data_IF_528119685498
#
_entry.id   IF_528119685498
#
_cell.length_a   1.000
_cell.length_b   1.000
_cell.length_c   1.000
_cell.angle_alpha   90.00
_cell.angle_beta   90.00
_cell.angle_gamma   90.00
#
_symmetry.space_group_name_H-M   'P 1'
#
loop_
_entity.id
_entity.type
_entity.pdbx_description
1 polymer ?
#
# COMPACT_ATOMS: atom_id res chain seq x y z
N UNK A 1 23.90 -14.39 9.96
CA UNK A 1 23.95 -13.41 9.23
C UNK A 1 24.16 -14.33 7.41
N UNK A 2 23.22 -13.94 6.90
CA UNK A 2 22.61 -14.41 5.58
C UNK A 2 23.47 -14.20 4.49
N UNK A 3 23.68 -15.34 3.74
CA UNK A 3 25.07 -14.90 2.58
C UNK A 3 24.02 -14.00 1.75
N UNK A 4 24.88 -13.11 1.21
CA UNK A 4 23.98 -12.29 -0.11
C UNK A 4 23.48 -13.21 -1.28
N UNK A 5 23.80 -14.69 -1.66
CA UNK A 5 23.23 -15.41 -2.47
C UNK A 5 21.32 -15.97 -1.27
N UNK A 6 21.44 -16.25 -0.35
CA UNK A 6 20.49 -16.60 0.59
C UNK A 6 19.09 -15.25 0.21
N UNK A 7 19.95 -13.83 0.33
CA UNK A 7 18.91 -12.90 0.42
C UNK A 7 18.19 -12.42 -1.07
N UNK A 8 19.42 -12.90 -1.73
CA UNK A 8 18.36 -12.69 -3.37
C UNK A 8 17.77 -13.91 -3.36
N UNK A 9 17.67 -15.23 -3.11
CA UNK A 9 17.08 -16.36 -3.20
C UNK A 9 15.38 -16.07 -2.46
N UNK A 10 15.54 -15.46 -1.31
CA UNK A 10 14.60 -14.78 -0.30
C UNK A 10 13.76 -13.92 -0.97
N UNK A 11 14.39 -12.41 -1.65
CA UNK A 11 13.96 -11.24 -2.41
C UNK A 11 12.97 -12.34 -3.61
N UNK A 12 13.46 -12.91 -4.23
CA UNK A 12 13.26 -13.79 -5.50
C UNK A 12 11.83 -14.62 -5.10
N UNK A 13 11.98 -15.13 -4.02
CA UNK A 13 10.69 -15.80 -3.27
C UNK A 13 9.42 -14.79 -2.76
N UNK A 14 9.92 -14.07 -2.30
CA UNK A 14 9.48 -12.74 -1.73
C UNK A 14 8.47 -12.10 -3.08
N UNK A 15 9.33 -12.01 -4.30
CA UNK A 15 8.68 -11.71 -5.26
C UNK A 15 7.53 -12.28 -6.02
N UNK A 16 8.34 -13.81 -6.01
CA UNK A 16 7.47 -14.49 -7.48
C UNK A 16 6.29 -15.08 -6.27
N UNK A 17 6.16 -15.22 -5.26
CA UNK A 17 4.84 -14.58 -4.14
C UNK A 17 4.20 -13.88 -4.75
N UNK A 18 4.10 -12.54 -4.83
CA UNK A 18 3.42 -11.55 -5.20
C UNK A 18 3.05 -11.33 -6.55
N UNK A 19 3.70 -12.27 -7.44
CA UNK A 19 3.36 -12.14 -8.90
C UNK A 19 2.72 -13.32 -8.98
N UNK A 20 1.39 -13.33 -9.27
CA UNK A 20 0.29 -13.81 -10.51
C UNK A 20 0.37 -13.50 -11.25
N UNK A 21 1.06 -14.67 -12.84
CA UNK A 21 1.33 -14.00 -14.12
C UNK A 21 0.42 -13.82 -14.83
N UNK A 22 -0.92 -13.40 -14.29
CA UNK A 22 -2.38 -13.42 -14.92
C UNK A 22 -2.47 -11.94 -15.12
N UNK A 23 -1.97 -11.39 -14.64
CA UNK A 23 -2.34 -9.52 -14.54
C UNK A 23 -1.37 -9.34 -15.56
N UNK A 24 -2.42 -8.85 -16.71
CA UNK A 24 -1.61 -8.07 -18.28
C UNK A 24 -1.33 -6.65 -17.45
N UNK A 25 -1.21 -6.18 -16.38
CA UNK A 25 -0.90 -5.38 -15.46
C UNK A 25 0.85 -5.06 -15.33
N UNK A 26 1.09 -4.99 -16.63
CA UNK A 26 2.42 -4.57 -16.60
C UNK A 26 2.56 -2.90 -16.21
N UNK A 27 3.37 -2.74 -15.21
CA UNK A 27 3.27 -1.09 -14.74
C UNK A 27 3.35 -0.08 -16.33
N UNK A 28 2.54 0.28 -16.73
CA UNK A 28 2.79 1.73 -17.66
C UNK A 28 3.39 2.63 -16.84
N UNK A 29 4.60 2.96 -17.53
CA UNK A 29 5.58 4.07 -17.00
C UNK A 29 4.75 5.42 -16.99
N UNK A 30 4.28 5.70 -15.97
CA UNK A 30 3.24 7.53 -16.24
C UNK A 30 4.81 8.15 -16.57
N UNK A 31 3.74 8.88 -17.46
CA UNK A 31 4.42 9.83 -18.34
C UNK A 31 4.96 11.30 -17.20
N UNK A 32 4.00 11.42 -16.58
CA UNK A 32 3.81 12.66 -15.39
C UNK A 32 4.25 12.15 -13.79
N UNK A 33 5.03 11.00 -14.02
CA UNK A 33 6.17 11.09 -12.59
C UNK A 33 7.02 11.99 -13.05
N UNK A 34 7.15 12.88 -11.72
CA UNK A 34 7.91 13.94 -10.74
C UNK A 34 8.67 13.90 -9.89
N UNK A 35 9.68 14.09 -9.34
CA UNK A 35 9.97 13.90 -7.76
C UNK A 35 10.17 15.49 -7.66
N UNK A 36 9.79 16.49 -6.89
CA UNK A 36 9.71 17.47 -6.24
C UNK A 36 10.47 17.16 -4.69
N UNK A 37 11.60 17.96 -4.18
CA UNK A 37 12.31 18.03 -3.54
C UNK A 37 13.58 17.55 -3.75
N UNK A 38 14.67 18.39 -2.59
CA UNK A 38 16.10 18.25 -2.94
C UNK A 38 16.78 16.92 -2.69
N UNK A 39 16.28 16.11 -1.94
CA UNK A 39 16.33 15.02 -1.03
C UNK A 39 16.33 13.73 -2.30
N UNK A 40 15.66 13.51 -3.14
CA UNK A 40 15.96 12.62 -4.53
C UNK A 40 16.66 12.91 -5.07
N UNK A 41 17.46 14.28 -5.30
CA UNK A 41 18.48 14.85 -6.46
C UNK A 41 19.43 14.50 -5.52
N UNK A 42 19.74 14.07 -3.95
CA UNK A 42 20.74 13.91 -3.25
C UNK A 42 20.70 12.23 -3.24
N UNK A 43 20.01 11.66 -3.56
CA UNK A 43 19.85 9.98 -4.14
C UNK A 43 20.57 9.98 -5.09
N UNK A 44 19.78 10.47 -6.38
CA UNK A 44 20.74 10.62 -7.74
C UNK A 44 21.52 10.88 -7.57
N UNK A 45 22.27 11.99 -6.78
CA UNK A 45 23.93 11.73 -6.82
C UNK A 45 24.70 11.31 -5.63
N UNK A 46 24.14 10.22 -5.44
CA UNK A 46 25.15 9.32 -4.03
C UNK A 46 24.98 7.99 -5.12
N UNK A 47 24.23 7.60 -5.69
CA UNK A 47 24.19 6.30 -6.40
C UNK A 47 24.90 6.82 -7.52
N UNK A 48 24.80 7.74 -8.64
CA UNK A 48 25.79 8.39 -9.21
C UNK A 48 27.23 8.14 -9.10
N UNK A 49 27.70 8.72 -8.10
CA UNK A 49 28.88 8.68 -7.95
C UNK A 49 29.44 7.42 -7.61
N UNK A 50 28.67 5.93 -6.98
CA UNK A 50 28.80 4.81 -6.64
C UNK A 50 28.76 3.87 -8.20
N UNK A 51 28.20 4.62 -9.48
CA UNK A 51 28.68 4.21 -10.93
C UNK A 51 29.21 5.18 -11.83
N UNK A 52 29.53 5.95 -11.45
CA UNK A 52 30.63 7.37 -12.51
C UNK A 52 31.28 6.39 -12.87
N UNK A 53 31.63 6.48 -14.27
CA UNK A 53 33.13 6.41 -15.11
C UNK A 53 33.31 7.69 -15.93
N UNK A 54 34.51 7.48 -15.95
CA UNK A 54 35.08 8.55 -16.66
C UNK A 54 34.70 9.22 -18.45
N UNK A 55 34.36 8.13 -19.05
CA UNK A 55 33.07 8.11 -20.17
C UNK A 55 31.58 9.23 -19.33
N UNK A 56 31.54 9.51 -18.53
CA UNK A 56 30.41 9.43 -18.38
C UNK A 56 29.96 11.02 -17.69
N UNK A 57 31.24 11.36 -17.99
CA UNK A 57 31.70 12.97 -17.35
C UNK A 57 31.22 14.04 -18.47
N UNK A 58 31.26 13.49 -19.84
CA UNK A 58 30.49 14.14 -21.23
C UNK A 58 29.31 14.78 -21.17
N UNK A 59 29.02 13.80 -20.66
CA UNK A 59 26.94 13.72 -20.82
C UNK A 59 26.71 13.92 -19.21
N UNK A 60 26.97 14.42 -18.29
CA UNK A 60 26.45 13.91 -17.03
C UNK A 60 25.15 14.32 -16.70
N UNK A 61 24.58 16.03 -17.52
CA UNK A 61 23.30 15.60 -17.06
C UNK A 61 22.69 14.64 -17.63
N UNK A 62 22.32 14.57 -18.67
CA UNK A 62 21.60 13.44 -19.48
C UNK A 62 21.36 11.88 -18.94
N UNK A 63 22.80 12.01 -18.24
CA UNK A 63 23.11 10.49 -17.18
C UNK A 63 22.16 10.73 -16.28
N UNK A 64 22.38 11.62 -15.57
CA UNK A 64 21.62 11.75 -14.12
C UNK A 64 20.10 12.38 -14.46
N UNK A 65 19.88 12.55 -15.21
CA UNK A 65 18.35 12.90 -15.81
C UNK A 65 17.78 11.08 -15.87
N UNK A 66 18.25 10.21 -17.04
CA UNK A 66 18.05 8.81 -17.00
C UNK A 66 18.14 8.26 -15.88
N UNK A 67 19.38 8.30 -14.87
CA UNK A 67 19.40 7.46 -13.65
C UNK A 67 18.41 8.41 -12.44
N UNK A 68 17.98 9.40 -12.52
CA UNK A 68 16.64 9.86 -11.97
C UNK A 68 15.50 9.19 -12.14
N UNK A 69 15.40 8.46 -13.78
CA UNK A 69 13.97 8.16 -13.97
C UNK A 69 13.85 7.03 -13.82
N UNK A 70 15.05 5.77 -13.99
CA UNK A 70 15.45 4.79 -13.39
C UNK A 70 15.04 4.49 -12.23
N UNK A 71 15.63 5.36 -11.03
CA UNK A 71 15.23 5.58 -9.76
C UNK A 71 13.70 5.59 -9.12
N UNK A 72 13.21 7.04 -10.21
CA UNK A 72 12.21 7.14 -9.74
C UNK A 72 10.88 5.80 -10.00
N UNK A 73 11.36 4.87 -11.22
CA UNK A 73 10.52 3.84 -11.64
C UNK A 73 11.10 2.82 -10.27
N UNK A 74 11.76 2.35 -10.23
CA UNK A 74 12.19 1.37 -9.14
C UNK A 74 11.92 2.25 -7.65
N UNK A 75 11.47 3.08 -7.14
CA UNK A 75 10.78 3.33 -6.22
C UNK A 75 8.99 3.19 -6.48
N UNK A 76 8.65 3.23 -7.18
CA UNK A 76 7.08 3.21 -7.59
C UNK A 76 6.66 1.85 -8.00
N UNK A 77 7.99 0.49 -8.03
CA UNK A 77 8.17 -0.81 -8.17
C UNK A 77 7.73 -1.35 -6.28
N UNK A 78 8.75 -0.82 -5.73
CA UNK A 78 8.11 -0.85 -4.38
C UNK A 78 6.98 -0.72 -3.45
N UNK A 79 6.48 0.11 -4.02
CA UNK A 79 4.85 0.75 -3.81
C UNK A 79 3.82 0.00 -3.68
N UNK A 80 4.12 -0.07 -5.68
CA UNK A 80 2.93 -0.74 -6.14
C UNK A 80 3.19 -2.34 -5.76
N UNK A 81 4.21 -2.78 -5.46
CA UNK A 81 4.70 -4.28 -5.10
C UNK A 81 4.49 -5.07 -6.97
N UNK A 82 5.08 -4.47 -7.64
CA UNK A 82 5.00 -4.52 -9.09
C UNK A 82 6.61 -4.46 -9.41
N UNK A 83 6.74 -5.07 -10.58
CA UNK A 83 8.45 -5.45 -11.30
C UNK A 83 8.16 -3.88 -11.99
N UNK A 84 9.59 -4.02 -12.06
CA UNK A 84 10.33 -2.71 -13.45
C UNK A 84 10.45 -3.23 -14.26
N UNK A 85 9.71 -3.03 -15.48
CA UNK A 85 10.56 -3.77 -16.61
C UNK A 85 10.80 -2.79 -17.76
N UNK A 86 11.73 -2.70 -17.90
CA UNK A 86 12.80 -1.64 -19.02
C UNK A 86 12.36 -3.00 -20.38
N UNK A 87 12.04 -1.79 -21.64
CA UNK A 87 12.24 -2.42 -22.27
C UNK A 87 13.15 -2.63 -23.46
N UNK A 88 13.76 -3.54 -23.67
CA UNK A 88 15.44 -3.23 -24.76
C UNK A 88 14.93 -3.25 -26.20
N UNK A 89 13.76 -2.72 -26.63
CA UNK A 89 13.78 -2.40 -28.11
C UNK A 89 13.83 -1.08 -28.42
N UNK A 90 14.37 -0.93 -29.98
CA UNK A 90 14.47 0.65 -30.06
C UNK A 90 13.29 1.37 -30.66
N UNK A 91 12.48 0.54 -30.91
CA UNK A 91 11.17 1.01 -30.64
C UNK A 91 10.09 1.89 -29.73
N UNK A 92 10.40 1.20 -28.23
CA UNK A 92 9.79 1.39 -27.23
C UNK A 92 10.74 3.06 -27.33
N UNK A 93 11.60 3.25 -27.64
CA UNK A 93 12.51 4.68 -27.84
C UNK A 93 12.08 5.64 -28.25
N UNK A 94 11.85 5.27 -29.39
CA UNK A 94 11.13 6.13 -30.39
C UNK A 94 10.05 7.05 -29.97
N UNK A 95 10.27 8.30 -30.69
CA UNK A 95 8.86 8.94 -30.34
C UNK A 95 7.96 8.80 -30.38
N UNK A 96 6.78 8.63 -29.24
CA UNK A 96 5.66 7.87 -29.00
C UNK A 96 5.93 6.49 -28.50
N UNK A 97 7.10 5.98 -28.35
CA UNK A 97 7.30 4.69 -27.82
C UNK A 97 7.32 4.80 -26.26
N UNK A 98 7.06 3.92 -25.29
CA UNK A 98 6.80 3.72 -24.17
C UNK A 98 7.79 4.15 -23.41
N UNK A 99 9.04 3.91 -23.57
CA UNK A 99 10.08 4.07 -22.56
C UNK A 99 10.61 5.78 -22.85
N UNK A 100 10.25 6.23 -24.46
CA UNK A 100 10.50 7.91 -24.37
C UNK A 100 9.00 8.69 -23.96
N UNK A 101 8.16 8.28 -24.07
CA UNK A 101 6.86 8.71 -23.22
C UNK A 101 7.47 8.84 -21.57
N UNK A 102 8.22 8.22 -21.26
CA UNK A 102 8.53 8.21 -19.85
C UNK A 102 9.95 8.67 -19.51
N UNK A 103 10.33 9.68 -20.49
CA UNK A 103 11.46 10.49 -20.37
C UNK A 103 12.64 9.83 -20.24
N UNK A 104 12.91 8.53 -20.88
CA UNK A 104 14.31 7.91 -21.67
C UNK A 104 14.54 8.27 -23.13
N UNK A 105 15.12 9.07 -23.59
CA UNK A 105 15.42 9.47 -24.80
C UNK A 105 16.58 8.13 -25.39
N UNK A 106 17.86 7.84 -24.67
CA UNK A 106 18.63 6.86 -25.05
C UNK A 106 18.24 5.59 -24.65
N UNK A 107 17.97 4.48 -25.92
CA UNK A 107 18.43 3.30 -25.15
C UNK A 107 19.81 2.58 -24.61
N UNK A 108 20.87 3.15 -25.48
CA UNK A 108 22.04 2.80 -25.32
C UNK A 108 22.44 3.42 -23.52
N UNK A 109 22.29 4.43 -23.21
CA UNK A 109 22.10 4.80 -22.40
C UNK A 109 21.50 4.48 -21.02
N UNK A 110 20.00 4.21 -20.95
CA UNK A 110 19.42 2.73 -20.18
C UNK A 110 20.01 1.97 -19.70
N UNK A 111 20.40 1.17 -21.05
CA UNK A 111 20.94 -0.17 -20.66
C UNK A 111 22.68 0.20 -19.84
N UNK A 112 23.45 1.05 -20.36
CA UNK A 112 24.62 1.03 -19.81
C UNK A 112 24.42 2.12 -18.27
N UNK A 113 23.47 2.43 -18.03
CA UNK A 113 22.96 2.51 -16.29
C UNK A 113 22.83 1.61 -15.58
N UNK A 114 21.72 0.81 -16.34
CA UNK A 114 20.72 -0.60 -15.83
C UNK A 114 22.26 -1.60 -15.45
N UNK A 115 22.76 -1.94 -16.37
CA UNK A 115 23.81 -2.71 -17.22
C UNK A 115 24.69 -2.55 -15.55
N UNK A 116 25.29 -1.17 -15.04
CA UNK A 116 26.34 -0.66 -14.06
C UNK A 116 25.75 -0.93 -12.54
N UNK A 117 24.03 -0.35 -12.84
CA UNK A 117 24.02 -0.72 -11.41
C UNK A 117 23.64 -2.16 -10.99
N UNK A 118 23.28 -3.18 -12.02
CA UNK A 118 23.47 -4.96 -11.24
C UNK A 118 24.72 -4.90 -11.45
N UNK A 119 25.58 -4.74 -11.92
CA UNK A 119 27.22 -5.25 -11.79
C UNK A 119 27.73 -4.68 -10.35
N UNK A 120 27.16 -3.39 -10.06
CA UNK A 120 27.35 -2.76 -8.51
C UNK A 120 26.36 -3.43 -7.62
N UNK A 121 25.72 -4.24 -7.38
CA UNK A 121 24.62 -5.22 -6.75
C UNK A 121 23.90 -3.76 -6.39
N UNK A 122 23.59 -3.12 -6.66
CA UNK A 122 22.80 -1.97 -6.60
C UNK A 122 20.79 -2.20 -6.99
N UNK A 123 21.04 -3.04 -7.62
CA UNK A 123 19.64 -3.36 -8.32
C UNK A 123 20.11 -4.87 -8.72
N UNK A 124 18.90 -5.65 -8.56
CA UNK A 124 18.98 -6.93 -9.04
C UNK A 124 18.11 -7.19 -10.33
N UNK A 125 18.17 -8.28 -11.05
CA UNK A 125 17.98 -8.45 -12.94
C UNK A 125 17.44 -10.15 -12.53
N UNK A 126 16.12 -10.04 -13.34
CA UNK A 126 15.43 -11.33 -13.58
C UNK A 126 15.55 -11.53 -15.59
N UNK A 127 15.83 -11.95 -15.95
CA UNK A 127 15.87 -12.28 -17.79
C UNK A 127 14.62 -12.42 -18.24
N UNK A 128 13.65 -11.52 -18.67
CA UNK A 128 12.16 -11.97 -19.22
C UNK A 128 12.36 -13.03 -19.87
N UNK A 129 13.17 -13.74 -20.51
CA UNK A 129 13.10 -14.86 -21.26
C UNK A 129 12.60 -16.01 -20.48
N UNK A 130 12.23 -16.18 -19.13
CA UNK A 130 12.32 -16.87 -18.22
C UNK A 130 10.57 -16.55 -17.72
N UNK A 131 10.06 -15.44 -18.42
CA UNK A 131 8.20 -15.13 -18.69
C UNK A 131 7.77 -15.63 -19.54
N UNK A 132 6.83 -16.55 -19.74
CA UNK A 132 6.56 -16.60 -21.29
C UNK A 132 5.80 -15.06 -21.70
N UNK A 133 4.98 -14.39 -20.98
CA UNK A 133 4.36 -13.53 -21.25
C UNK A 133 4.66 -12.55 -22.01
N UNK A 134 6.25 -11.96 -21.50
CA UNK A 134 6.65 -10.66 -22.08
C UNK A 134 8.37 -10.72 -22.41
N UNK A 135 8.54 -11.22 -23.80
CA UNK A 135 9.65 -11.93 -24.35
C UNK A 135 10.66 -10.82 -24.53
N UNK A 136 10.35 -9.37 -24.02
CA UNK A 136 11.01 -8.18 -24.50
C UNK A 136 11.51 -7.35 -23.79
N UNK A 137 11.39 -7.40 -22.44
CA UNK A 137 12.17 -7.18 -21.18
C UNK A 137 12.37 -7.97 -20.01
N UNK A 138 13.57 -7.52 -19.38
CA UNK A 138 13.92 -8.18 -18.14
C UNK A 138 13.28 -6.57 -17.02
N UNK A 139 13.25 -7.52 -16.07
CA UNK A 139 12.34 -6.89 -14.53
C UNK A 139 13.75 -6.60 -13.46
N UNK A 140 13.19 -5.74 -13.15
CA UNK A 140 14.38 -5.15 -12.13
C UNK A 140 14.01 -5.04 -10.99
N UNK A 141 14.54 -4.96 -9.90
CA UNK A 141 14.40 -4.22 -8.51
C UNK A 141 15.37 -3.76 -7.76
N UNK A 142 14.99 -3.11 -7.21
CA UNK A 142 16.16 -2.45 -6.16
C UNK A 142 16.74 -3.47 -4.74
N UNK A 143 17.98 -3.00 -4.58
CA UNK A 143 18.43 -3.95 -3.54
C UNK A 143 17.54 -3.34 -2.19
N UNK A 144 18.60 -4.00 -1.10
CA UNK A 144 17.67 -3.29 0.38
C UNK A 144 18.64 -1.99 0.71
N UNK A 145 19.71 -1.89 0.41
CA UNK A 145 20.23 -1.11 0.88
C UNK A 145 19.67 0.42 -0.14
N UNK A 146 19.66 0.00 -1.36
CA UNK A 146 18.94 1.30 -2.35
C UNK A 146 17.62 2.06 -1.98
N UNK A 147 16.73 0.55 -0.98
CA UNK A 147 15.25 0.61 -0.79
C UNK A 147 15.03 1.33 0.71
N UNK A 148 15.92 1.57 1.15
CA UNK A 148 16.41 2.01 2.59
C UNK A 148 16.55 3.38 2.36
N UNK A 149 17.76 3.84 1.34
CA UNK A 149 17.88 5.27 0.65
C UNK A 149 16.91 5.63 0.31
N UNK A 150 16.26 5.37 -0.54
CA UNK A 150 15.26 5.61 -1.43
C UNK A 150 13.84 5.95 -0.37
N UNK A 151 13.68 5.31 0.53
CA UNK A 151 12.38 5.88 1.41
C UNK A 151 13.03 6.54 2.48
N UNK A 152 14.47 6.45 3.18
CA UNK A 152 14.81 7.36 3.69
C UNK A 152 14.79 8.43 3.67
N UNK A 153 14.74 9.50 2.58
CA UNK A 153 14.48 10.62 2.12
C UNK A 153 13.41 11.20 1.98
N UNK A 154 12.20 10.26 1.89
CA UNK A 154 11.03 10.90 1.81
C UNK A 154 9.83 11.12 0.52
N UNK A 155 10.94 10.07 -0.46
CA UNK A 155 10.41 10.10 -1.60
C UNK A 155 9.38 10.75 -2.13
N UNK A 156 9.29 11.79 -2.32
CA UNK A 156 8.03 12.36 -3.24
C UNK A 156 8.00 11.92 -4.48
N UNK A 157 7.00 10.68 -4.71
CA UNK A 157 6.38 10.62 -6.05
C UNK A 157 5.03 11.12 -6.34
N UNK A 158 5.04 12.70 -6.72
CA UNK A 158 3.78 12.78 -7.21
C UNK A 158 4.12 12.98 -8.40
N UNK A 159 2.50 12.14 -9.21
CA UNK A 159 1.84 12.50 -10.25
C UNK A 159 1.43 13.69 -10.10
N UNK A 160 1.71 14.63 -10.53
CA UNK A 160 0.99 16.15 -10.36
C UNK A 160 -1.11 16.09 -10.47
N UNK A 161 -1.06 14.68 -11.52
CA UNK A 161 -2.46 14.32 -12.22
C UNK A 161 -2.93 13.24 -11.42
N UNK A 162 -2.69 12.94 -10.04
CA UNK A 162 -2.95 11.70 -9.05
C UNK A 162 -4.22 12.73 -8.23
N UNK A 163 -3.95 13.87 -7.78
CA UNK A 163 -5.04 14.58 -7.66
C UNK A 163 -6.18 15.08 -8.07
N UNK A 164 -6.14 14.86 -9.54
CA UNK A 164 -7.46 15.24 -10.57
C UNK A 164 -7.96 13.34 -10.56
N UNK A 165 -7.57 12.79 -9.92
CA UNK A 165 -8.60 11.73 -9.97
C UNK A 165 -9.63 11.39 -9.27
N UNK A 166 -10.72 10.19 -9.71
CA UNK A 166 -12.19 10.25 -9.43
C UNK A 166 -11.41 10.14 -7.75
N UNK A 167 -12.23 10.56 -6.51
CA UNK A 167 -11.66 10.56 -5.18
C UNK A 167 -12.31 9.61 -4.60
N UNK A 168 -13.88 9.54 -4.85
CA UNK A 168 -14.53 8.33 -4.66
C UNK A 168 -14.85 7.22 -5.57
N UNK A 169 -14.55 6.01 -5.10
CA UNK A 169 -15.35 4.80 -6.24
C UNK A 169 -15.89 3.47 -5.55
N UNK A 170 -16.90 3.18 -6.71
CA UNK A 170 -17.93 1.71 -6.67
C UNK A 170 -16.81 1.28 -7.54
N UNK A 171 -16.21 -0.43 -6.29
CA UNK A 171 -16.18 -1.12 -7.43
C UNK A 171 -16.83 -2.50 -7.99
N UNK A 172 -17.83 -2.26 -9.29
CA UNK A 172 -18.88 -3.60 -9.47
C UNK A 172 -18.34 -4.72 -9.50
N UNK A 173 -18.13 -5.93 -9.19
CA UNK A 173 -17.47 -7.26 -9.73
C UNK A 173 -18.07 -7.44 -10.98
N UNK A 174 -18.85 -6.92 -11.81
CA UNK A 174 -18.54 -7.87 -13.47
C UNK A 174 -18.61 -6.72 -13.91
N UNK A 175 -18.20 -5.34 -13.80
CA UNK A 175 -17.98 -3.95 -14.72
C UNK A 175 -16.91 -3.63 -14.65
N UNK A 176 -15.95 -4.04 -14.08
CA UNK A 176 -14.75 -2.96 -13.57
C UNK A 176 -15.02 -2.00 -12.55
N UNK A 177 -14.19 -0.80 -12.26
CA UNK A 177 -14.70 0.33 -11.61
C UNK A 177 -16.06 1.41 -12.76
N UNK A 178 -17.11 1.47 -11.35
CA UNK A 178 -18.26 2.57 -11.70
C UNK A 178 -17.82 3.32 -11.17
N UNK A 179 -17.94 4.55 -12.17
CA UNK A 179 -18.14 6.36 -11.55
C UNK A 179 -19.02 6.53 -10.86
N UNK A 180 -19.42 6.62 -9.79
CA UNK A 180 -20.67 7.04 -9.31
C UNK A 180 -20.76 8.42 -9.48
N UNK A 181 -22.04 9.62 -9.69
CA UNK A 181 -22.00 10.85 -10.49
C UNK A 181 -21.54 11.25 -8.68
N UNK A 182 -20.17 12.25 -8.65
CA UNK A 182 -19.37 12.27 -7.46
C UNK A 182 -20.04 13.55 -6.39
N UNK A 183 -20.83 14.30 -7.10
CA UNK A 183 -21.41 15.86 -7.16
C UNK A 183 -22.25 15.79 -6.45
N UNK A 184 -22.74 14.32 -5.33
CA UNK A 184 -24.17 14.59 -4.88
C UNK A 184 -23.97 13.80 -3.46
N UNK A 185 -22.29 13.15 -3.15
CA UNK A 185 -21.86 12.46 -2.49
C UNK A 185 -21.22 13.08 -1.73
N UNK A 186 -21.85 13.29 0.02
CA UNK A 186 -20.76 13.72 0.90
C UNK A 186 -19.89 13.83 1.24
N UNK A 187 -19.54 12.06 0.91
CA UNK A 187 -17.88 12.06 1.35
C UNK A 187 -16.89 12.59 -0.06
N UNK A 188 -17.19 13.00 -1.09
CA UNK A 188 -17.19 13.32 -1.90
C UNK A 188 -16.06 14.82 -1.61
N UNK A 189 -17.16 15.67 -0.84
CA UNK A 189 -16.53 16.87 -0.45
C UNK A 189 -15.57 16.72 0.93
N UNK A 190 -16.16 15.39 1.34
CA UNK A 190 -14.98 15.64 2.89
C UNK A 190 -13.52 14.80 2.17
N UNK A 191 -13.44 14.32 1.67
CA UNK A 191 -11.95 13.44 0.32
C UNK A 191 -11.50 14.60 -0.30
N UNK A 192 -12.20 15.57 -0.81
CA UNK A 192 -11.56 16.67 -1.50
C UNK A 192 -10.67 17.59 -0.64
N UNK A 193 -11.52 18.07 0.29
CA UNK A 193 -10.61 18.91 1.70
C UNK A 193 -9.40 17.76 2.70
N UNK A 194 -9.91 17.01 2.29
CA UNK A 194 -8.37 16.21 2.75
C UNK A 194 -7.37 16.28 2.17
N UNK A 195 -7.72 16.02 0.67
CA UNK A 195 -6.45 16.00 -0.26
C UNK A 195 -5.54 17.72 -0.69
N UNK A 196 -6.98 18.24 -0.47
CA UNK A 196 -6.56 19.72 -0.47
C UNK A 196 -5.26 20.31 0.82
N UNK A 197 -5.52 19.66 1.80
CA UNK A 197 -4.91 20.52 2.65
C UNK A 197 -3.90 19.23 2.84
N UNK A 198 -3.39 17.77 2.03
CA UNK A 198 -2.94 16.89 1.93
C UNK A 198 -1.79 17.06 0.84
N UNK A 199 -2.08 17.90 -0.59
CA UNK A 199 -1.44 18.95 -1.32
C UNK A 199 -0.27 19.40 -1.32
N UNK A 200 -0.66 20.44 -0.05
CA UNK A 200 0.11 21.13 0.93
C UNK A 200 1.78 20.65 1.42
N UNK A 201 1.57 19.07 1.99
CA UNK A 201 2.58 18.42 2.86
C UNK A 201 3.36 17.06 1.87
N UNK A 202 4.09 16.69 2.70
CA UNK A 202 5.30 16.47 1.86
C UNK A 202 5.04 14.52 3.00
N UNK A 203 5.13 13.13 2.32
CA UNK A 203 5.29 12.08 2.42
C UNK A 203 5.41 10.80 1.23
N UNK A 204 5.76 9.74 1.53
CA UNK A 204 6.47 8.91 0.52
C UNK A 204 5.32 8.55 -0.29
N UNK A 205 4.88 8.28 -1.53
CA UNK A 205 4.10 7.50 -2.66
C UNK A 205 3.11 9.03 -2.21
N UNK A 206 3.14 9.91 -2.81
CA UNK A 206 2.39 11.07 -2.50
C UNK A 206 1.25 11.24 -3.65
N UNK A 207 0.13 10.46 -2.86
CA UNK A 207 -0.91 10.30 -4.39
C UNK A 207 -2.38 10.98 -3.74
N UNK A 208 -3.35 11.53 -4.20
CA UNK A 208 -4.58 11.42 -3.59
C UNK A 208 -5.39 10.40 -2.93
N UNK A 209 -5.97 11.16 -1.77
CA UNK A 209 -6.32 9.77 -0.98
C UNK A 209 -7.89 9.28 -1.48
N UNK A 210 -8.22 8.18 -1.65
CA UNK A 210 -9.27 7.82 -2.02
C UNK A 210 -10.54 7.44 -0.92
N UNK A 211 -11.56 7.04 -1.46
CA UNK A 211 -12.62 6.40 -1.01
C UNK A 211 -13.02 5.04 -1.53
N UNK A 212 -13.15 4.24 -1.17
CA UNK A 212 -13.53 3.04 -2.08
C UNK A 212 -14.68 2.06 -1.81
N UNK A 213 -15.44 2.02 -2.30
CA UNK A 213 -16.79 1.20 -1.92
C UNK A 213 -16.97 -0.35 -3.22
N UNK A 214 -17.80 -1.00 -1.82
CA UNK A 214 -17.78 -2.74 -2.54
C UNK A 214 -19.20 -2.28 -2.82
N UNK A 215 -19.81 -2.98 -4.17
CA UNK A 215 -21.43 -2.77 -4.62
C UNK A 215 -21.99 -1.43 -4.56
N UNK A 216 -22.12 -0.63 -3.58
CA UNK A 216 -23.17 0.31 -3.28
C UNK A 216 -22.20 1.62 -2.08
N UNK A 217 -22.96 2.08 -2.19
CA UNK A 217 -22.34 3.69 -1.40
C UNK A 217 -21.93 2.95 0.49
N UNK A 218 -22.98 2.32 0.72
CA UNK A 218 -22.99 1.48 1.83
C UNK A 218 -22.24 0.24 2.46
N UNK A 219 -21.02 0.06 1.75
CA UNK A 219 -20.73 -1.10 1.72
C UNK A 219 -18.99 -1.00 1.48
N UNK A 220 -17.95 -1.31 2.19
CA UNK A 220 -16.82 -1.22 2.52
C UNK A 220 -16.35 0.61 2.88
N UNK A 221 -16.31 1.22 1.87
CA UNK A 221 -15.97 2.58 1.68
C UNK A 221 -14.20 2.83 2.74
N UNK A 222 -13.37 2.42 2.73
CA UNK A 222 -12.52 2.46 3.04
C UNK A 222 -11.71 3.81 2.66
N UNK A 223 -10.89 4.10 3.32
CA UNK A 223 -10.25 5.33 2.41
C UNK A 223 -8.52 4.55 2.24
N UNK A 224 -7.84 4.81 1.59
CA UNK A 224 -7.25 4.09 0.44
C UNK A 224 -5.92 5.19 0.13
N UNK A 225 -4.50 4.95 0.05
CA UNK A 225 -3.18 5.74 -0.29
C UNK A 225 -2.51 4.72 -0.67
N UNK A 226 -1.48 4.84 -1.83
CA UNK A 226 -0.55 4.06 -1.89
C UNK A 226 0.67 4.07 -0.83
N UNK A 227 0.59 4.71 -0.04
CA UNK A 227 1.28 4.69 1.24
C UNK A 227 1.14 3.82 2.00
N UNK A 228 -0.25 3.32 2.43
CA UNK A 228 -0.54 2.37 3.07
C UNK A 228 0.04 0.91 2.51
N UNK A 229 0.31 0.62 1.43
CA UNK A 229 0.94 -0.31 0.24
C UNK A 229 2.30 -0.33 0.87
N UNK A 230 2.92 0.48 1.21
CA UNK A 230 4.26 0.56 1.62
C UNK A 230 5.18 -0.79 3.26
N UNK A 231 5.62 -1.97 2.63
CA UNK A 231 6.30 -2.77 3.09
C UNK A 231 6.67 -2.51 4.88
N UNK A 232 5.87 -2.68 5.64
CA UNK A 232 5.19 -2.53 7.20
C UNK A 232 6.44 -3.20 7.99
N UNK A 233 6.11 -5.01 7.57
CA UNK A 233 6.56 -5.62 8.34
C UNK A 233 7.65 -6.53 8.33
N UNK A 234 8.13 -6.65 6.93
CA UNK A 234 9.39 -7.48 6.26
C UNK A 234 10.50 -6.65 6.70
N UNK A 235 10.53 -5.20 5.92
CA UNK A 235 11.70 -4.24 5.83
C UNK A 235 11.06 -3.07 6.63
N UNK A 236 9.72 -2.64 7.10
CA UNK A 236 9.80 -1.37 8.17
C UNK A 236 9.85 -0.45 7.36
N UNK A 237 9.69 -0.50 5.80
CA UNK A 237 9.75 0.96 5.30
C UNK A 237 9.04 1.97 5.30
N UNK A 238 7.48 1.29 5.70
CA UNK A 238 6.53 2.84 6.13
C UNK A 238 7.33 3.14 6.50
N UNK A 239 7.26 2.30 8.46
CA UNK A 239 7.47 2.95 9.71
C UNK A 239 8.75 3.61 9.91
N UNK A 240 9.85 3.74 9.04
CA UNK A 240 10.93 4.58 8.01
C UNK A 240 10.81 6.03 7.50
N UNK A 241 9.31 5.90 7.03
CA UNK A 241 8.92 7.32 5.85
C UNK A 241 9.28 8.16 6.72
N UNK A 242 9.31 9.54 6.35
CA UNK A 242 9.04 10.85 7.33
C UNK A 242 7.59 11.28 6.20
N UNK A 243 7.05 12.21 7.47
CA UNK A 243 5.63 13.21 6.93
C UNK A 243 6.26 14.73 7.21
N UNK A 244 6.39 15.52 6.05
CA UNK A 244 6.74 16.55 6.48
C UNK A 244 8.29 16.52 6.81
N UNK A 245 9.09 16.06 6.81
CA UNK A 245 10.29 15.85 7.23
C UNK A 245 10.62 15.27 8.47
N UNK A 246 9.60 14.88 9.07
CA UNK A 246 9.47 14.16 10.19
C UNK A 246 9.46 13.07 10.39
N UNK A 247 10.09 11.89 11.40
CA UNK A 247 9.61 10.57 11.91
C UNK A 247 8.23 10.59 11.82
N UNK A 248 7.39 9.43 11.20
CA UNK A 248 6.23 8.81 11.57
C UNK A 248 5.79 7.88 12.69
N UNK A 249 4.59 8.00 13.50
CA UNK A 249 3.47 7.08 14.29
C UNK A 249 2.35 6.41 13.58
N UNK A 250 2.46 5.02 13.70
CA UNK A 250 1.57 4.53 13.59
C UNK A 250 0.58 4.80 14.40
N UNK A 251 -0.39 4.97 14.73
CA UNK A 251 -2.01 4.83 15.78
C UNK A 251 -3.06 3.96 15.44
N UNK A 252 -2.80 2.72 15.58
CA UNK A 252 -4.03 1.69 15.35
C UNK A 252 -5.28 1.49 16.53
N UNK A 253 -6.33 1.04 15.67
CA UNK A 253 -7.65 1.10 16.86
C UNK A 253 -7.23 -0.43 17.19
N UNK A 254 -7.73 -0.96 18.41
CA UNK A 254 -7.33 -1.91 19.36
C UNK A 254 -8.69 -2.64 19.15
N UNK A 255 -8.89 -4.17 18.32
CA UNK A 255 -9.78 -4.78 17.92
C UNK A 255 -11.05 -4.23 17.40
N UNK A 256 -10.73 -3.40 16.00
CA UNK A 256 -11.46 -2.52 15.57
C UNK A 256 -12.70 -3.02 15.31
N UNK A 257 -12.88 -3.63 14.66
CA UNK A 257 -14.35 -3.99 14.05
C UNK A 257 -14.79 -4.69 14.84
N UNK A 258 -14.36 -5.72 15.78
CA UNK A 258 -14.86 -5.98 17.13
C UNK A 258 -15.81 -4.99 17.76
N UNK A 259 -15.34 -4.48 18.28
CA UNK A 259 -15.68 -3.07 18.91
C UNK A 259 -17.04 -2.15 18.01
N UNK A 260 -16.43 -1.65 16.70
CA UNK A 260 -17.68 -1.90 16.03
C UNK A 260 -18.84 -2.05 15.51
N UNK A 261 -18.76 -3.71 15.66
CA UNK A 261 -19.94 -4.66 15.74
C UNK A 261 -20.69 -4.62 17.37
N UNK A 262 -19.78 -4.17 18.20
CA UNK A 262 -20.66 -4.35 19.82
C UNK A 262 -21.27 -3.12 19.47
N UNK A 263 -20.59 -1.69 19.07
CA UNK A 263 -21.07 -0.20 19.51
C UNK A 263 -22.09 -0.76 18.65
N UNK A 264 -22.38 -1.19 17.02
CA UNK A 264 -23.38 -0.91 16.57
C UNK A 264 -24.58 -1.78 17.05
N UNK A 265 -24.94 -2.85 17.80
CA UNK A 265 -25.75 -3.28 18.48
C UNK A 265 -25.77 -2.82 19.81
N UNK A 266 -25.29 -1.54 19.96
CA UNK A 266 -25.52 -0.59 21.26
C UNK A 266 -24.91 -1.64 22.56
N UNK A 267 -24.22 -1.87 22.76
CA UNK A 267 -23.52 -2.44 23.46
C UNK A 267 -22.48 -1.80 23.88
N UNK A 268 -22.51 -1.33 25.18
CA UNK A 268 -21.72 -0.40 26.00
C UNK A 268 -20.29 -1.18 26.36
N UNK A 269 -19.16 -0.90 25.10
CA UNK A 269 -17.52 -1.00 25.50
C UNK A 269 -16.44 -0.17 25.84
N UNK A 270 -17.43 1.10 26.61
CA UNK A 270 -16.58 2.30 26.49
C UNK A 270 -15.32 2.51 27.46
N UNK A 271 -14.54 2.94 27.32
CA UNK A 271 -13.56 3.85 28.29
C UNK A 271 -12.35 3.46 29.34
N UNK A 272 -12.16 2.02 29.11
CA UNK A 272 -11.22 1.61 29.76
C UNK A 272 -9.93 1.00 29.52
N UNK A 273 -10.43 1.13 27.80
CA UNK A 273 -9.25 0.22 27.18
C UNK A 273 -9.00 -1.32 26.95
N UNK A 274 -9.89 -1.73 27.60
CA UNK A 274 -10.07 -3.06 27.79
C UNK A 274 -10.05 -4.13 26.38
N UNK A 275 -9.33 -4.64 26.34
CA UNK A 275 -9.47 -5.37 24.61
C UNK A 275 -10.13 -6.75 24.90
N UNK A 276 -11.49 -6.10 23.80
CA UNK A 276 -12.69 -7.45 23.83
C UNK A 276 -12.17 -8.52 23.50
N UNK A 277 -10.97 -8.96 22.61
CA UNK A 277 -10.63 -10.22 22.10
C UNK A 277 -9.96 -10.83 23.51
N UNK A 278 -9.42 -10.46 24.41
CA UNK A 278 -8.40 -10.67 25.52
C UNK A 278 -9.44 -11.19 26.56
N UNK A 279 -10.57 -10.15 26.66
CA UNK A 279 -11.86 -11.17 27.91
C UNK A 279 -12.44 -12.33 27.10
N UNK A 280 -13.02 -12.46 25.89
CA UNK A 280 -13.04 -13.46 25.19
C UNK A 280 -12.22 -14.77 25.42
N UNK A 281 -11.26 -14.36 25.39
CA UNK A 281 -9.86 -15.44 25.34
C UNK A 281 -9.81 -16.03 26.31
N UNK A 282 -9.34 -15.23 27.38
CA UNK A 282 -9.93 -15.47 29.25
C UNK A 282 -10.95 -16.47 29.89
N UNK A 283 -12.00 -16.13 28.95
CA UNK A 283 -13.71 -16.48 29.13
C UNK A 283 -13.19 -18.06 28.46
N UNK A 284 -12.64 -18.52 27.50
CA UNK A 284 -12.30 -19.61 26.63
C UNK A 284 -12.17 -20.23 26.60
N UNK A 285 -10.49 -19.67 27.71
CA UNK A 285 -9.16 -20.30 28.08
C UNK A 285 -8.51 -20.67 26.21
N UNK A 286 -8.49 -19.88 25.75
CA UNK A 286 -7.70 -19.85 24.28
C UNK A 286 -7.00 -18.57 24.83
N UNK A 287 -5.91 -18.57 23.79
CA UNK A 287 -4.75 -17.28 23.37
C UNK A 287 -6.12 -16.20 22.39
N UNK A 288 -5.21 -14.80 22.60
CA UNK A 288 -5.85 -13.84 22.07
C UNK A 288 -5.87 -13.59 20.56
N UNK A 289 -4.99 -14.30 20.44
CA UNK A 289 -4.26 -14.37 18.63
C UNK A 289 -5.90 -15.20 17.66
N UNK A 290 -5.94 -16.51 18.38
CA UNK A 290 -6.76 -17.62 17.88
C UNK A 290 -8.32 -16.71 17.91
N UNK A 291 -8.78 -15.58 18.95
CA UNK A 291 -9.82 -15.03 19.28
C UNK A 291 -10.06 -14.25 18.23
N UNK A 292 -8.79 -13.35 17.63
CA UNK A 292 -8.85 -12.39 16.80
C UNK A 292 -8.70 -13.03 15.21
N UNK A 293 -8.66 -13.96 15.33
CA UNK A 293 -8.50 -14.24 13.56
C UNK A 293 -9.89 -15.11 13.47
N UNK A 294 -10.33 -16.25 14.76
CA UNK A 294 -12.13 -16.35 14.64
C UNK A 294 -12.80 -15.43 13.82
N UNK A 295 -12.98 -13.97 14.99
CA UNK A 295 -14.03 -13.26 14.60
C UNK A 295 -13.39 -11.85 13.32
N UNK A 296 -12.33 -12.18 13.04
CA UNK A 296 -11.78 -11.59 11.37
C UNK A 296 -12.64 -12.43 10.70
N UNK A 297 -12.63 -13.41 10.68
CA UNK A 297 -13.38 -14.15 9.36
C UNK A 297 -14.85 -14.37 10.38
N UNK A 298 -15.35 -14.32 11.19
CA UNK A 298 -16.63 -14.49 11.57
C UNK A 298 -17.51 -12.85 11.22
N UNK A 299 -16.93 -12.16 11.39
CA UNK A 299 -17.55 -10.56 10.76
C UNK A 299 -17.64 -10.58 9.15
N UNK A 300 -16.98 -11.65 9.01
CA UNK A 300 -17.01 -11.46 7.18
C UNK A 300 -17.76 -12.27 6.35
N UNK A 301 -18.19 -13.84 7.47
CA UNK A 301 -18.77 -14.25 7.03
C UNK A 301 -20.38 -14.51 7.34
N UNK A 302 -21.04 -15.67 6.64
CA UNK A 302 -22.55 -15.56 7.06
C UNK A 302 -22.94 -16.44 7.87
N UNK A 303 -21.93 -17.64 7.88
CA UNK A 303 -22.17 -18.92 9.10
C UNK A 303 -20.54 -18.85 9.73
N UNK A 304 -21.20 -19.76 11.07
CA UNK A 304 -19.64 -20.07 12.24
C UNK A 304 -19.23 -21.33 11.07
N UNK A 305 -19.82 -22.27 10.14
CA UNK A 305 -18.86 -22.95 9.80
C UNK A 305 -17.86 -22.49 8.54
N UNK A 306 -18.49 -21.69 7.82
CA UNK A 306 -17.37 -20.88 7.21
C UNK A 306 -16.35 -19.75 8.11
N UNK A 307 -16.70 -19.29 9.06
CA UNK A 307 -15.65 -18.34 9.86
C UNK A 307 -14.76 -19.20 10.34
N UNK A 308 -15.31 -20.43 10.94
CA UNK A 308 -14.58 -21.50 11.74
C UNK A 308 -13.33 -22.26 10.68
N UNK A 309 -13.84 -22.29 9.59
CA UNK A 309 -12.80 -22.76 8.54
C UNK A 309 -11.96 -22.04 7.81
N UNK A 310 -12.70 -20.68 7.54
CA UNK A 310 -11.53 -19.66 7.31
C UNK A 310 -10.45 -18.98 8.16
N UNK A 311 -10.77 -18.88 9.62
CA UNK A 311 -10.13 -18.72 10.46
C UNK A 311 -8.61 -20.03 10.70
N UNK A 312 -9.00 -21.27 10.59
CA UNK A 312 -8.95 -22.88 10.85
C UNK A 312 -8.63 -22.96 12.15
N UNK A 313 -9.69 -22.39 12.54
CA UNK A 313 -9.71 -22.77 14.14
C UNK A 313 -10.56 -24.27 14.48
N UNK A 314 -10.08 -24.74 15.22
CA UNK A 314 -10.59 -26.29 15.81
C UNK A 314 -11.78 -25.77 16.23
N UNK A 315 -12.58 -26.87 15.91
CA UNK A 315 -14.26 -26.52 16.45
C UNK A 315 -14.83 -26.72 17.83
N UNK A 316 -13.79 -27.01 18.67
CA UNK A 316 -13.62 -27.10 20.43
C UNK A 316 -13.47 -25.77 20.87
N UNK A 317 -12.59 -25.18 20.43
CA UNK A 317 -11.87 -24.02 20.77
C UNK A 317 -13.21 -22.73 20.15
N UNK A 318 -13.47 -22.77 18.72
CA UNK A 318 -14.62 -21.85 18.51
C UNK A 318 -15.81 -22.07 19.13
N UNK A 319 -16.29 -23.13 19.27
CA UNK A 319 -17.63 -23.30 19.91
C UNK A 319 -17.49 -22.90 21.55
N UNK A 320 -16.03 -22.72 22.03
CA UNK A 320 -15.70 -22.08 23.35
C UNK A 320 -15.60 -20.55 23.06
N UNK A 321 -15.06 -19.99 22.10
CA UNK A 321 -15.01 -19.07 21.52
C UNK A 321 -16.27 -18.08 21.43
N UNK A 322 -17.39 -18.49 20.89
CA UNK A 322 -18.66 -18.29 20.31
C UNK A 322 -19.65 -18.20 21.60
N UNK A 323 -19.08 -19.23 22.91
CA UNK A 323 -20.32 -19.57 24.12
C UNK A 323 -19.96 -18.19 24.85
N UNK A 324 -18.20 -17.98 24.86
CA UNK A 324 -17.68 -17.20 25.62
C UNK A 324 -17.98 -15.85 25.11
N UNK A 325 -18.48 -15.33 24.02
CA UNK A 325 -19.01 -14.09 23.44
C UNK A 325 -20.53 -13.77 23.70
N UNK A 326 -21.34 -15.50 23.68
CA UNK A 326 -22.50 -14.91 24.08
C UNK A 326 -22.73 -14.44 25.26
N UNK A 327 -22.20 -15.16 26.50
CA UNK A 327 -22.11 -15.02 27.68
C UNK A 327 -21.85 -13.12 27.95
N UNK A 328 -20.66 -12.88 27.14
CA UNK A 328 -20.42 -11.15 27.40
C UNK A 328 -21.43 -10.29 27.11
N UNK A 329 -21.22 -10.16 25.87
CA UNK A 329 -22.55 -9.61 24.80
C UNK A 329 -23.76 -10.20 24.37
N UNK A 330 -24.41 -10.93 24.99
CA UNK A 330 -25.85 -11.42 24.64
C UNK A 330 -26.92 -11.03 24.07
N UNK A 331 -27.37 -10.07 23.97
CA UNK A 331 -27.64 -9.22 23.02
C UNK A 331 -26.80 -8.82 21.70
N UNK A 332 -25.80 -9.08 21.39
CA UNK A 332 -25.04 -9.38 19.79
C UNK A 332 -24.71 -10.84 19.47
N UNK A 333 -25.78 -10.74 18.17
CA UNK A 333 -25.72 -11.86 17.60
C UNK A 333 -24.98 -11.81 16.34
N UNK A 334 -24.09 -12.21 15.73
CA UNK A 334 -22.85 -12.24 14.82
C UNK A 334 -23.57 -12.96 13.43
N UNK A 335 -24.42 -14.45 13.69
CA UNK A 335 -24.68 -15.22 12.60
C UNK A 335 -26.48 -14.68 12.63
N UNK A 336 -27.17 -13.76 12.12
CA UNK A 336 -28.42 -13.43 12.67
C UNK A 336 -28.99 -13.34 11.04
N UNK A 337 -28.06 -14.35 9.76
CA UNK A 337 -28.93 -14.16 8.50
C UNK A 337 -28.68 -12.84 7.86
N UNK A 338 -28.37 -11.72 8.55
CA UNK A 338 -28.05 -10.46 7.34
C UNK A 338 -26.64 -10.50 6.74
N UNK A 339 -26.40 -9.76 6.20
CA UNK A 339 -25.15 -9.69 5.65
C UNK A 339 -24.07 -9.21 6.49
N UNK A 340 -22.93 -10.03 6.26
CA UNK A 340 -21.93 -10.28 7.08
C UNK A 340 -21.48 -8.30 7.63
N UNK A 341 -21.32 -8.20 8.94
CA UNK A 341 -21.16 -7.10 9.40
C UNK A 341 -19.67 -6.12 8.72
N UNK A 342 -18.60 -7.18 8.35
CA UNK A 342 -17.30 -6.92 7.95
C UNK A 342 -17.25 -5.66 6.94
N UNK A 343 -18.08 -5.62 6.03
CA UNK A 343 -18.32 -4.80 5.19
C UNK A 343 -19.10 -3.41 5.02
N UNK A 344 -19.83 -3.40 6.39
CA UNK A 344 -20.49 -1.95 7.63
C UNK A 344 -19.30 -1.57 8.27
N UNK A 345 -18.56 -2.39 9.10
CA UNK A 345 -17.30 -2.60 9.51
C UNK A 345 -16.73 -1.71 8.89
N UNK A 346 -16.22 -1.47 7.49
CA UNK A 346 -15.19 -1.00 6.61
C UNK A 346 -15.09 0.24 6.88
N UNK A 347 -17.04 0.52 6.80
CA UNK A 347 -17.61 1.81 6.08
C UNK A 347 -17.73 3.03 7.16
N UNK A 348 -17.85 2.08 8.56
CA UNK A 348 -17.68 2.92 9.81
C UNK A 348 -16.30 2.91 10.03
N UNK A 349 -14.69 2.54 9.73
CA UNK A 349 -14.08 3.08 9.93
C UNK A 349 -13.40 3.95 8.93
N UNK A 350 -14.02 3.80 7.28
CA UNK A 350 -13.86 5.09 6.95
C UNK A 350 -14.56 6.32 7.74
N UNK A 351 -15.59 6.49 7.84
CA UNK A 351 -16.17 7.66 8.78
C UNK A 351 -15.48 8.20 9.78
N UNK A 352 -14.78 7.10 10.93
CA UNK A 352 -14.29 7.22 11.86
C UNK A 352 -13.11 8.06 11.32
N UNK A 353 -11.51 7.49 10.18
CA UNK A 353 -10.70 8.07 10.20
C UNK A 353 -11.14 9.46 9.34
N UNK A 354 -11.83 9.51 8.93
CA UNK A 354 -12.35 11.38 8.12
C UNK A 354 -12.82 11.83 9.13
N UNK A 355 -13.23 11.57 10.62
CA UNK A 355 -13.19 12.44 11.51
C UNK A 355 -12.14 12.85 12.10
N UNK A 356 -11.04 11.18 12.40
CA UNK A 356 -10.10 11.82 13.23
C UNK A 356 -8.99 12.66 12.13
N UNK A 357 -8.79 12.14 11.17
CA UNK A 357 -8.59 12.98 10.29
C UNK A 357 -8.36 14.50 9.85
N UNK A 358 -9.80 15.04 9.78
CA UNK A 358 -10.25 16.32 10.41
C UNK A 358 -10.12 16.92 11.66
N UNK A 359 -10.20 16.21 12.78
CA UNK A 359 -9.84 16.90 14.31
C UNK A 359 -8.29 17.15 13.98
N UNK A 360 -7.68 16.31 13.24
CA UNK A 360 -6.10 16.55 13.39
C UNK A 360 -5.58 17.23 12.60
N UNK A 361 -6.16 17.56 11.32
CA UNK A 361 -5.85 18.95 10.58
C UNK A 361 -6.63 20.38 11.08
N UNK A 362 -7.52 20.18 12.22
CA UNK A 362 -7.46 21.50 13.04
C UNK A 362 -6.78 21.79 13.68
N UNK A 363 -5.45 20.75 14.10
CA UNK A 363 -4.45 21.17 15.16
C UNK A 363 -3.42 21.26 14.31
N UNK A 364 -3.38 21.48 13.16
CA UNK A 364 -2.16 21.58 11.67
C UNK A 364 -1.69 20.40 12.07
N UNK A 365 -1.91 19.54 12.24
CA UNK A 365 -1.43 17.81 12.23
C UNK A 365 -1.67 17.13 11.14
N UNK A 366 -1.12 16.61 10.47
CA UNK A 366 -1.30 16.24 9.11
C UNK A 366 -1.48 14.10 8.68
N UNK A 367 -2.07 13.61 8.87
CA UNK A 367 -2.60 12.42 8.89
C UNK A 367 -2.60 11.61 7.80
N UNK A 368 -2.08 10.73 7.65
CA UNK A 368 -2.23 9.46 6.91
C UNK A 368 -3.17 8.16 7.06
N UNK A 369 -4.00 7.79 6.20
CA UNK A 369 -5.11 6.70 6.41
C UNK A 369 -3.80 5.17 6.06
N UNK A 370 -4.09 4.16 6.91
CA UNK A 370 -3.47 3.35 7.08
C UNK A 370 -4.72 2.04 7.54
N UNK A 371 -5.47 1.75 6.62
CA UNK A 371 -6.26 0.54 7.03
C UNK A 371 -7.87 1.39 8.01
N UNK A 372 -6.94 0.18 9.59
CA UNK A 372 -7.58 0.62 10.50
C UNK A 372 -6.71 1.03 11.33
N UNK A 373 -6.25 2.23 11.02
CA UNK A 373 -4.65 3.26 11.19
C UNK A 373 -4.89 4.45 10.86
N UNK A 374 -3.49 5.14 11.27
CA UNK A 374 -3.39 6.66 11.09
C UNK A 374 -2.03 6.92 11.42
N UNK A 375 -1.20 7.02 10.28
CA UNK A 375 0.17 7.30 10.40
C UNK A 375 -0.03 8.98 10.81
N UNK A 376 0.90 9.53 11.61
CA UNK A 376 0.74 10.94 11.88
C UNK A 376 2.93 11.37 12.56
N UNK A 377 2.72 12.21 12.33
CA UNK A 377 4.31 13.08 12.91
C UNK A 377 4.57 13.02 14.11
#
# INVERSE_FOLDING_TARGET
>A
MHTTSQLETEIVKAVEGIYTPDTDDHQRFPSDLSVKGDSFQEVVDEVGKDISSPRQAKYAESHRDHLGNILLNLSRSIVTRRWTVFFGDSKSYSKGGLMHSAGFTSRSRTSEILETLVASKIIGRVDGAKYQKNPHGNLYYPNRELREKLFRYGLETTSESSFDKVLVRINKPSRGWGSIDLTTVDDYHKIAEINEYAKAQTWACKEAITRIFKYDPFTSGRLHTEFQNLPARSHKIRQNTLINGEPIKEVDFNANHLRLFLAFNKMDIYGDGTDAYREIANLARVDRQTVKSFFTAALNCESYERARSGAKVPDKFAKGIMEAFERLYPKAQIFNGERPFGLVGMQLEGEILQIAMKQLRLLDVFALPIQDAIAVN
#
